data_IF_089788790008
#
_entry.id   IF_089788790008
#
_cell.length_a   1.000
_cell.length_b   1.000
_cell.length_c   1.000
_cell.angle_alpha   90.00
_cell.angle_beta   90.00
_cell.angle_gamma   90.00
#
_symmetry.space_group_name_H-M   'P 1'
#
loop_
_entity.id
_entity.type
_entity.pdbx_description
1 polymer ?
#
# COMPACT_ATOMS: atom_id res chain seq x y z
N UNK A 1 24.62 -68.41 -22.55
CA UNK A 1 23.06 -68.48 -22.80
C UNK A 1 22.52 -66.76 -22.63
N UNK A 2 22.86 -65.81 -22.75
CA UNK A 2 22.69 -64.58 -22.51
C UNK A 2 22.78 -63.38 -23.88
N UNK A 3 23.94 -63.75 -24.65
CA UNK A 3 23.95 -63.20 -25.72
C UNK A 3 22.95 -63.11 -27.30
N UNK A 4 21.86 -64.31 -27.16
CA UNK A 4 21.10 -64.79 -28.22
C UNK A 4 19.50 -64.05 -27.39
N UNK A 5 19.60 -63.89 -26.55
CA UNK A 5 18.05 -63.16 -26.09
C UNK A 5 17.55 -61.32 -26.37
N UNK A 6 19.46 -61.06 -26.64
CA UNK A 6 19.40 -59.67 -26.96
C UNK A 6 19.27 -58.98 -28.31
N UNK A 7 19.60 -60.01 -29.42
CA UNK A 7 19.80 -59.92 -30.73
C UNK A 7 18.62 -59.92 -30.92
N UNK A 8 17.10 -60.74 -30.44
CA UNK A 8 16.06 -60.95 -30.68
C UNK A 8 14.60 -59.88 -30.12
N UNK A 9 15.30 -59.32 -29.11
CA UNK A 9 14.53 -57.96 -28.80
C UNK A 9 14.98 -56.67 -29.11
N UNK A 10 16.10 -56.94 -30.08
CA UNK A 10 16.45 -55.69 -30.81
C UNK A 10 16.09 -55.92 -32.27
N UNK A 11 15.36 -56.74 -33.04
CA UNK A 11 15.00 -57.07 -34.16
C UNK A 11 13.45 -56.79 -33.97
N UNK A 12 12.87 -57.30 -32.61
CA UNK A 12 11.17 -56.82 -32.30
C UNK A 12 11.17 -55.59 -32.08
N UNK A 13 12.03 -54.75 -31.20
CA UNK A 13 11.92 -53.12 -31.11
C UNK A 13 11.80 -52.65 -32.52
N UNK A 14 12.61 -52.83 -33.72
CA UNK A 14 12.92 -52.15 -34.44
C UNK A 14 11.34 -52.43 -35.39
N UNK A 15 10.87 -53.38 -35.51
CA UNK A 15 9.76 -53.35 -36.26
C UNK A 15 8.15 -52.80 -35.55
N UNK A 16 8.60 -53.35 -34.44
CA UNK A 16 7.71 -51.99 -33.48
C UNK A 16 7.45 -50.74 -33.95
N UNK A 17 8.80 -49.81 -33.87
CA UNK A 17 8.99 -48.34 -34.23
C UNK A 17 8.18 -48.42 -36.06
N UNK A 18 9.05 -48.55 -36.22
CA UNK A 18 8.24 -48.96 -37.58
C UNK A 18 6.63 -49.35 -38.16
N UNK A 19 6.19 -50.24 -37.72
CA UNK A 19 4.71 -50.34 -37.78
C UNK A 19 3.37 -49.22 -36.70
N UNK A 20 4.63 -48.34 -35.90
CA UNK A 20 3.69 -47.51 -35.38
C UNK A 20 3.78 -45.84 -36.27
N UNK A 21 5.06 -45.99 -37.03
CA UNK A 21 5.03 -44.87 -37.88
C UNK A 21 4.17 -45.09 -39.41
N UNK A 22 3.66 -46.08 -39.68
CA UNK A 22 2.66 -46.37 -40.32
C UNK A 22 1.34 -46.31 -40.38
N UNK A 23 0.93 -46.29 -39.40
CA UNK A 23 -0.71 -46.09 -38.85
C UNK A 23 -0.84 -44.31 -38.91
N UNK A 24 0.13 -43.92 -38.91
CA UNK A 24 -0.35 -42.09 -38.65
C UNK A 24 -0.79 -41.69 -40.21
N UNK A 25 -1.19 -42.28 -41.12
CA UNK A 25 -1.03 -42.12 -42.58
C UNK A 25 -2.04 -42.26 -43.38
N UNK A 26 -3.31 -43.08 -42.54
CA UNK A 26 -4.39 -42.77 -43.41
C UNK A 26 -5.34 -41.74 -43.36
N UNK A 27 -5.03 -41.06 -44.32
CA UNK A 27 -5.97 -39.58 -44.49
C UNK A 27 -7.08 -40.40 -45.23
N UNK A 28 -8.50 -39.62 -44.57
CA UNK A 28 -9.53 -40.15 -44.82
C UNK A 28 -9.73 -39.35 -46.28
N UNK A 29 -10.13 -40.23 -47.04
CA UNK A 29 -10.40 -40.00 -48.18
C UNK A 29 -11.63 -38.72 -48.31
N UNK A 30 -11.34 -37.46 -49.08
CA UNK A 30 -12.01 -36.33 -49.06
C UNK A 30 -13.56 -37.12 -49.49
N UNK A 31 -13.81 -37.81 -50.07
CA UNK A 31 -15.16 -38.10 -50.57
C UNK A 31 -16.08 -38.82 -49.30
N UNK A 32 -15.75 -38.50 -48.08
CA UNK A 32 -16.88 -39.25 -46.95
C UNK A 32 -17.05 -37.89 -46.25
N UNK A 33 -16.25 -36.63 -46.81
CA UNK A 33 -16.98 -35.39 -46.20
C UNK A 33 -18.36 -35.10 -47.60
N UNK A 34 -19.56 -35.79 -47.14
CA UNK A 34 -20.78 -34.98 -48.10
C UNK A 34 -20.27 -34.16 -47.63
N UNK A 35 -20.31 -32.93 -47.84
CA UNK A 35 -20.85 -31.50 -47.47
C UNK A 35 -22.33 -32.02 -47.49
N UNK A 36 -22.83 -31.77 -46.52
CA UNK A 36 -24.36 -31.32 -45.88
C UNK A 36 -24.43 -30.04 -46.87
N UNK A 37 -24.75 -29.97 -47.98
CA UNK A 37 -25.47 -28.99 -49.00
C UNK A 37 -26.35 -28.59 -47.09
N UNK A 38 -25.95 -28.16 -46.69
CA UNK A 38 -27.15 -27.21 -45.20
C UNK A 38 -28.04 -26.43 -46.38
N UNK A 39 -29.27 -26.94 -46.60
CA UNK A 39 -30.25 -25.62 -46.95
C UNK A 39 -29.67 -24.78 -46.31
N UNK A 40 -30.12 -23.87 -46.94
CA UNK A 40 -29.75 -22.71 -46.52
C UNK A 40 -30.66 -22.49 -45.57
N UNK A 41 -30.65 -22.50 -44.17
CA UNK A 41 -31.93 -22.23 -43.17
C UNK A 41 -32.90 -21.12 -43.75
N UNK A 42 -33.66 -21.37 -44.33
CA UNK A 42 -34.73 -20.32 -44.98
C UNK A 42 -34.63 -18.62 -44.10
N UNK A 43 -33.94 -17.91 -44.61
CA UNK A 43 -33.81 -16.39 -43.64
C UNK A 43 -34.69 -16.31 -42.65
N UNK A 44 -34.72 -16.45 -41.77
CA UNK A 44 -35.58 -16.27 -40.20
C UNK A 44 -36.49 -15.30 -40.86
N UNK A 45 -37.55 -14.60 -41.20
CA UNK A 45 -38.66 -13.98 -41.92
C UNK A 45 -38.20 -12.77 -40.90
N UNK A 46 -37.74 -11.31 -41.14
CA UNK A 46 -37.63 -10.35 -40.70
C UNK A 46 -39.10 -9.65 -39.33
N UNK A 47 -38.39 -10.15 -38.40
CA UNK A 47 -39.47 -10.14 -37.31
C UNK A 47 -39.85 -8.48 -37.33
N UNK A 48 -41.62 -8.28 -37.15
CA UNK A 48 -41.39 -6.87 -37.34
C UNK A 48 -41.19 -6.21 -35.88
N UNK A 49 -40.26 -5.27 -36.24
CA UNK A 49 -39.84 -4.59 -35.16
C UNK A 49 -40.95 -3.61 -34.69
N UNK A 50 -41.05 -3.97 -33.34
CA UNK A 50 -42.35 -3.05 -33.16
C UNK A 50 -41.47 -1.66 -32.50
N UNK A 51 -42.05 -0.49 -32.94
CA UNK A 51 -41.68 0.44 -32.67
C UNK A 51 -41.84 0.80 -31.10
N UNK A 52 -40.57 0.95 -30.45
CA UNK A 52 -40.18 1.27 -29.33
C UNK A 52 -41.28 2.50 -28.32
N UNK A 53 -42.40 2.21 -27.39
CA UNK A 53 -42.33 3.50 -26.86
C UNK A 53 -41.90 4.26 -25.94
N UNK A 54 -41.21 5.54 -25.91
CA UNK A 54 -40.07 5.72 -24.84
C UNK A 54 -41.03 5.70 -23.31
N UNK A 55 -40.51 5.17 -22.49
CA UNK A 55 -41.39 5.22 -21.25
C UNK A 55 -41.21 6.38 -20.61
N UNK A 56 -41.82 6.89 -19.67
CA UNK A 56 -41.39 8.59 -19.26
C UNK A 56 -40.23 7.89 -18.10
N UNK A 57 -39.10 8.52 -18.21
CA UNK A 57 -38.49 8.34 -16.83
C UNK A 57 -38.46 8.50 -15.77
N UNK A 58 -38.87 7.45 -14.62
CA UNK A 58 -39.70 7.52 -13.68
C UNK A 58 -38.72 8.35 -12.69
N UNK A 59 -39.16 9.46 -11.96
CA UNK A 59 -38.84 10.04 -10.66
C UNK A 59 -38.25 9.13 -9.85
N UNK A 60 -37.00 8.64 -10.19
CA UNK A 60 -36.19 8.08 -8.87
C UNK A 60 -36.34 9.33 -7.83
N UNK A 61 -36.89 8.80 -6.58
CA UNK A 61 -36.95 9.44 -4.94
C UNK A 61 -35.47 9.15 -4.79
N UNK A 62 -34.70 10.76 -4.35
CA UNK A 62 -33.74 11.36 -4.30
C UNK A 62 -33.52 9.72 -2.89
N UNK A 63 -32.14 8.82 -3.14
CA UNK A 63 -32.15 7.65 -2.21
C UNK A 63 -31.52 8.97 -0.90
N UNK A 64 -31.45 8.17 0.33
CA UNK A 64 -30.82 8.83 1.38
C UNK A 64 -29.66 9.23 1.51
N UNK A 65 -28.58 8.53 0.28
CA UNK A 65 -27.07 9.13 0.93
C UNK A 65 -27.34 10.49 -0.24
N UNK A 66 -28.23 10.57 -1.26
CA UNK A 66 -28.49 12.28 -1.90
C UNK A 66 -28.76 13.16 -1.39
N UNK A 67 -29.43 13.18 -0.04
CA UNK A 67 -30.19 13.67 0.95
C UNK A 67 -28.86 14.22 2.01
N UNK A 68 -27.83 13.70 2.09
CA UNK A 68 -26.72 13.96 2.37
C UNK A 68 -25.97 15.69 2.37
N UNK A 69 -25.62 16.44 2.99
CA UNK A 69 -25.49 17.36 2.09
C UNK A 69 -23.85 17.30 1.41
N UNK A 70 -23.77 17.78 0.72
CA UNK A 70 -21.99 17.50 -0.29
C UNK A 70 -20.85 18.11 0.48
N UNK A 71 -20.28 17.54 1.44
CA UNK A 71 -19.10 18.57 2.39
C UNK A 71 -18.33 18.45 0.99
N UNK A 72 -17.98 19.51 1.12
CA UNK A 72 -16.67 20.49 0.01
C UNK A 72 -15.31 20.58 0.83
N UNK A 73 -14.71 19.63 0.23
CA UNK A 73 -13.18 19.73 1.35
C UNK A 73 -12.57 20.83 1.31
N UNK A 74 -12.40 21.65 2.29
CA UNK A 74 -11.45 22.64 2.50
C UNK A 74 -10.34 22.63 1.70
N UNK A 75 -9.21 23.30 1.13
CA UNK A 75 -8.20 22.69 0.69
C UNK A 75 -6.84 23.21 1.61
N UNK A 76 -6.02 22.27 1.58
CA UNK A 76 -5.28 22.12 2.79
C UNK A 76 -4.03 23.15 2.73
N UNK A 77 -3.90 24.04 3.99
CA UNK A 77 -2.61 25.12 4.12
C UNK A 77 -1.53 24.30 4.53
N UNK A 78 -0.49 24.27 3.76
CA UNK A 78 0.71 23.68 3.54
C UNK A 78 1.60 24.56 4.57
N UNK A 79 2.66 24.26 5.89
CA UNK A 79 3.57 25.44 6.50
C UNK A 79 4.56 25.68 5.06
N UNK A 80 5.15 26.66 5.37
CA UNK A 80 6.31 27.36 5.24
C UNK A 80 7.79 26.86 5.48
N UNK A 81 8.90 26.61 4.95
CA UNK A 81 10.07 26.78 5.47
C UNK A 81 10.35 28.08 6.03
N UNK A 82 11.25 28.03 7.14
CA UNK A 82 11.62 29.33 7.77
C UNK A 82 12.59 29.30 9.36
N UNK A 83 13.22 29.84 10.17
CA UNK A 83 13.31 29.71 11.21
C UNK A 83 13.55 30.99 11.70
N UNK A 84 13.83 30.17 13.18
CA UNK A 84 13.30 31.69 13.93
C UNK A 84 13.83 31.20 15.98
N UNK A 85 14.20 32.05 15.91
CA UNK A 85 14.50 31.88 17.99
C UNK A 85 13.34 31.71 18.89
N UNK A 86 13.99 31.07 20.00
CA UNK A 86 12.80 30.89 21.16
C UNK A 86 13.08 30.94 22.07
N UNK A 87 13.19 31.33 23.57
CA UNK A 87 13.42 31.17 24.63
C UNK A 87 12.57 29.84 25.36
N UNK A 88 13.35 28.89 25.42
CA UNK A 88 12.41 27.80 26.33
C UNK A 88 11.86 27.89 27.20
N UNK A 89 10.88 28.84 27.84
CA UNK A 89 10.43 29.26 28.80
C UNK A 89 9.68 28.01 29.46
N UNK A 90 8.90 27.98 30.67
CA UNK A 90 7.98 27.15 31.37
C UNK A 90 6.52 27.30 30.63
N UNK A 91 6.41 28.15 29.70
CA UNK A 91 5.05 28.06 28.86
C UNK A 91 5.61 27.74 27.33
N UNK A 92 4.87 27.69 26.37
CA UNK A 92 4.45 26.97 25.23
C UNK A 92 4.51 28.35 24.57
N UNK A 93 5.56 28.71 23.99
CA UNK A 93 6.26 29.96 23.01
C UNK A 93 6.84 29.49 21.11
N UNK A 94 5.39 30.24 20.80
CA UNK A 94 5.47 29.90 18.97
C UNK A 94 6.99 30.67 18.99
N UNK A 95 7.39 29.90 17.96
CA UNK A 95 8.59 30.21 16.94
C UNK A 95 8.15 30.92 15.95
N UNK A 96 7.94 32.48 16.15
CA UNK A 96 7.42 33.28 15.15
C UNK A 96 6.06 32.83 13.87
N UNK A 97 6.17 32.92 13.36
CA UNK A 97 5.13 32.37 12.06
C UNK A 97 5.31 30.83 11.99
N UNK A 98 5.88 29.93 12.81
CA UNK A 98 6.07 28.65 12.58
C UNK A 98 5.15 27.66 12.77
N UNK A 99 5.30 26.91 12.31
CA UNK A 99 3.95 26.01 13.27
C UNK A 99 4.50 25.05 14.35
N UNK A 100 5.70 25.30 14.93
CA UNK A 100 6.15 24.32 16.37
C UNK A 100 6.23 25.54 17.34
N UNK A 101 5.88 25.39 18.29
CA UNK A 101 5.98 25.87 19.74
C UNK A 101 7.29 25.01 20.67
N UNK A 102 7.66 25.58 21.70
CA UNK A 102 8.64 24.86 22.38
C UNK A 102 8.21 25.42 23.85
N UNK A 103 8.86 24.79 25.02
CA UNK A 103 8.76 25.21 26.47
C UNK A 103 9.92 24.17 26.65
N UNK A 104 10.31 24.46 28.25
CA UNK A 104 11.23 23.55 28.63
C UNK A 104 10.52 22.54 29.47
N UNK A 105 11.20 21.68 29.24
CA UNK A 105 10.80 20.20 29.66
C UNK A 105 10.63 19.79 30.66
N UNK A 106 11.69 20.01 31.77
CA UNK A 106 12.27 20.63 32.69
C UNK A 106 12.72 21.41 33.43
N UNK A 107 12.06 22.15 34.74
CA UNK A 107 12.62 23.55 35.42
C UNK A 107 14.15 23.32 35.93
N UNK A 108 14.57 21.91 35.94
CA UNK A 108 15.66 22.33 36.17
C UNK A 108 16.94 22.05 35.21
N UNK A 109 16.51 21.45 34.47
CA UNK A 109 17.94 21.56 33.00
C UNK A 109 16.91 22.69 32.17
N UNK A 110 17.99 23.76 32.72
CA UNK A 110 17.77 25.26 31.98
C UNK A 110 18.30 25.08 30.28
N UNK A 111 17.55 24.58 29.65
CA UNK A 111 17.29 24.97 27.98
C UNK A 111 17.38 26.50 27.86
N UNK A 112 17.85 27.37 27.39
CA UNK A 112 17.99 28.68 27.27
C UNK A 112 17.18 29.29 25.60
N UNK A 113 18.17 29.69 24.99
CA UNK A 113 17.52 30.04 23.46
C UNK A 113 17.31 28.57 22.62
N UNK A 114 16.45 28.40 21.76
CA UNK A 114 16.47 27.37 21.16
C UNK A 114 16.12 27.95 19.59
N UNK A 115 16.81 27.49 18.24
CA UNK A 115 16.55 27.92 17.24
C UNK A 115 15.68 26.86 16.22
N UNK A 116 14.82 27.32 15.97
CA UNK A 116 13.86 26.02 15.26
C UNK A 116 14.10 26.71 13.54
N UNK A 117 13.97 25.51 13.16
CA UNK A 117 13.90 25.38 11.78
C UNK A 117 13.38 24.91 11.10
N UNK A 118 12.06 24.98 10.06
CA UNK A 118 11.18 24.67 9.37
C UNK A 118 11.81 24.10 7.74
N UNK A 119 11.59 23.13 7.56
CA UNK A 119 11.72 22.84 6.07
C UNK A 119 10.68 22.82 5.11
N UNK A 120 10.93 23.45 3.88
CA UNK A 120 10.49 23.15 2.87
C UNK A 120 9.19 21.91 2.86
N UNK A 121 8.57 22.10 2.05
CA UNK A 121 7.24 20.80 1.71
C UNK A 121 7.96 19.99 0.88
N UNK A 122 8.76 20.35 0.34
CA UNK A 122 9.77 18.98 -0.83
C UNK A 122 10.82 18.45 -0.13
N UNK A 123 11.39 18.79 0.96
CA UNK A 123 12.19 18.48 1.28
C UNK A 123 11.48 17.42 2.65
N UNK A 124 10.44 17.97 3.06
CA UNK A 124 9.92 16.92 3.99
C UNK A 124 9.14 15.67 3.45
N UNK A 125 8.73 15.99 2.10
CA UNK A 125 8.45 14.58 1.41
C UNK A 125 9.54 13.83 0.96
N UNK A 126 10.67 14.29 0.84
CA UNK A 126 11.57 13.54 0.22
C UNK A 126 12.30 12.45 1.74
N UNK A 127 11.91 13.44 2.97
CA UNK A 127 12.24 13.06 4.05
C UNK A 127 11.13 11.14 4.35
N UNK A 128 10.21 11.45 3.46
CA UNK A 128 8.72 10.65 3.66
C UNK A 128 7.88 11.17 5.07
N UNK A 129 7.68 12.06 5.44
CA UNK A 129 7.24 13.15 6.04
C UNK A 129 5.61 13.88 5.39
N UNK A 130 5.08 14.06 6.30
CA UNK A 130 3.76 15.32 5.82
C UNK A 130 4.11 16.71 6.61
N UNK A 131 3.75 17.74 5.69
CA UNK A 131 3.66 18.99 6.16
C UNK A 131 4.83 19.85 6.75
N UNK A 132 5.41 18.79 8.24
CA UNK A 132 6.19 19.71 9.32
C UNK A 132 7.18 18.48 9.01
N UNK A 133 8.24 19.11 9.11
CA UNK A 133 9.64 18.70 9.52
C UNK A 133 10.53 20.19 10.22
N UNK A 134 10.88 19.66 11.07
CA UNK A 134 11.77 21.04 12.16
C UNK A 134 12.69 20.48 12.48
N UNK A 135 14.08 21.38 12.18
CA UNK A 135 15.23 20.76 13.23
C UNK A 135 15.49 21.94 14.62
N UNK A 136 15.72 21.34 15.41
CA UNK A 136 15.44 21.67 16.51
C UNK A 136 16.30 21.97 17.53
N UNK A 137 17.53 23.32 17.73
CA UNK A 137 19.05 22.99 18.00
C UNK A 137 18.86 24.22 19.09
N UNK A 138 19.94 24.01 20.08
CA UNK A 138 20.68 25.20 21.04
C UNK A 138 20.95 25.64 20.29
N UNK A 139 20.68 27.37 20.38
CA UNK A 139 21.37 28.66 20.08
C UNK A 139 21.50 28.90 21.29
N UNK A 140 21.84 29.04 22.62
CA UNK A 140 22.47 29.62 24.08
C UNK A 140 23.94 28.94 24.00
N UNK A 141 24.23 28.29 22.96
CA UNK A 141 26.10 28.03 23.39
C UNK A 141 26.18 27.07 23.27
N UNK A 142 25.43 26.15 24.32
CA UNK A 142 25.50 24.91 25.27
C UNK A 142 25.36 23.54 24.21
N UNK A 143 26.31 23.08 23.89
CA UNK A 143 26.45 21.66 23.26
C UNK A 143 25.55 20.61 24.39
N UNK A 144 25.40 20.45 24.94
CA UNK A 144 24.71 19.57 26.16
C UNK A 144 23.84 19.22 25.80
N UNK A 145 23.43 17.65 26.33
CA UNK A 145 22.02 17.41 25.93
C UNK A 145 21.07 17.93 26.40
N UNK A 146 19.77 18.54 26.54
CA UNK A 146 18.55 19.14 26.82
C UNK A 146 17.06 18.59 26.10
N UNK A 147 16.16 18.36 27.36
CA UNK A 147 15.13 18.20 26.89
C UNK A 147 14.09 19.59 26.72
N UNK A 148 13.45 19.20 25.49
CA UNK A 148 12.57 20.84 25.76
C UNK A 148 11.10 19.70 24.84
N UNK A 149 9.34 20.42 25.49
CA UNK A 149 8.59 19.90 24.65
C UNK A 149 8.82 20.73 23.39
N UNK A 150 8.48 19.97 22.77
CA UNK A 150 8.26 20.79 21.25
C UNK A 150 6.35 20.26 21.18
N UNK A 151 6.27 21.27 20.31
CA UNK A 151 4.32 21.29 19.73
C UNK A 151 4.68 20.99 18.76
N UNK A 152 3.77 20.67 17.52
CA UNK A 152 3.99 20.25 16.01
C UNK A 152 2.41 20.79 15.62
N UNK A 153 2.29 21.83 14.96
CA UNK A 153 0.44 21.89 14.73
C UNK A 153 0.07 21.74 13.08
N UNK A 154 -0.14 20.78 12.99
CA UNK A 154 -0.92 20.31 11.95
C UNK A 154 -2.48 20.81 11.34
N UNK A 155 -2.70 21.89 12.19
CA UNK A 155 -4.73 22.14 12.08
C UNK A 155 -4.62 22.82 10.59
N UNK A 156 -3.88 23.16 9.54
CA UNK A 156 -3.51 23.77 8.24
C UNK A 156 -3.83 23.04 7.24
N UNK A 157 -3.41 21.13 7.81
CA UNK A 157 -3.45 20.41 6.69
C UNK A 157 -4.10 18.89 7.25
N UNK A 158 -4.47 19.07 8.73
CA UNK A 158 -5.40 18.04 9.43
C UNK A 158 -6.37 16.95 7.97
N UNK A 159 -7.04 17.52 7.13
CA UNK A 159 -7.86 17.42 6.36
C UNK A 159 -7.83 16.75 4.81
N UNK A 160 -5.73 16.85 4.89
CA UNK A 160 -5.80 16.75 3.62
C UNK A 160 -5.72 15.44 2.80
N UNK A 161 -5.78 14.23 3.53
CA UNK A 161 -5.64 13.28 3.27
C UNK A 161 -6.64 11.77 3.54
N UNK A 162 -8.18 12.49 4.35
CA UNK A 162 -9.14 11.53 4.40
C UNK A 162 -8.80 11.03 5.19
N UNK A 163 -9.65 9.31 5.52
CA UNK A 163 -9.13 8.33 6.20
C UNK A 163 -8.14 8.35 7.69
N UNK A 164 -9.16 8.95 8.12
CA UNK A 164 -8.40 9.64 9.75
C UNK A 164 -7.05 9.76 9.66
N UNK A 165 -6.51 10.21 8.58
CA UNK A 165 -5.10 11.37 8.66
C UNK A 165 -4.48 12.01 9.73
N UNK A 166 -5.61 12.50 10.62
CA UNK A 166 -5.03 13.20 12.32
C UNK A 166 -4.00 12.25 12.90
N UNK A 167 -5.56 11.04 13.11
CA UNK A 167 -5.41 10.17 13.78
C UNK A 167 -4.23 9.32 14.14
N UNK A 168 -3.71 9.21 13.27
CA UNK A 168 -2.52 8.74 12.61
C UNK A 168 -1.29 9.17 12.57
N UNK A 169 -0.93 10.52 12.76
CA UNK A 169 -0.10 10.95 12.75
C UNK A 169 1.06 10.54 13.50
N UNK A 170 2.12 10.91 13.67
CA UNK A 170 3.34 10.30 14.41
C UNK A 170 4.49 10.99 14.09
N UNK A 171 5.48 11.68 15.32
CA UNK A 171 6.80 11.75 15.10
C UNK A 171 7.49 10.64 14.87
N UNK A 172 8.67 11.22 13.87
CA UNK A 172 10.01 10.71 13.92
C UNK A 172 10.89 11.33 13.97
N UNK A 173 11.91 10.81 14.58
CA UNK A 173 13.57 11.49 14.58
C UNK A 173 14.40 10.99 13.46
N UNK A 174 14.50 11.82 12.59
CA UNK A 174 15.74 11.32 11.90
C UNK A 174 17.15 12.06 12.21
N UNK A 175 18.18 11.70 11.85
CA UNK A 175 19.70 12.09 11.70
C UNK A 175 19.95 13.36 10.95
N UNK A 176 20.16 14.37 11.35
CA UNK A 176 20.87 15.73 9.64
C UNK A 176 21.38 15.08 9.16
N UNK A 177 21.94 13.89 8.84
CA UNK A 177 22.86 13.59 7.60
C UNK A 177 21.32 13.31 6.30
N UNK A 178 20.06 13.07 7.07
CA UNK A 178 18.96 12.68 5.84
C UNK A 178 18.88 13.65 5.16
N UNK A 179 19.18 15.17 5.64
CA UNK A 179 19.03 16.75 4.94
C UNK A 179 19.57 16.80 3.45
N UNK A 180 21.18 16.11 3.66
CA UNK A 180 21.93 16.09 2.78
C UNK A 180 21.48 15.92 1.26
N UNK A 181 21.64 16.56 0.24
CA UNK A 181 21.62 16.08 -0.77
C UNK A 181 22.43 16.16 -2.22
N UNK A 182 23.15 15.50 -2.98
CA UNK A 182 22.79 13.92 -2.62
C UNK A 182 23.55 13.13 -1.32
N UNK A 183 22.87 12.21 -0.72
CA UNK A 183 22.74 11.61 0.50
C UNK A 183 23.90 10.76 0.51
N UNK A 184 25.29 10.89 1.45
CA UNK A 184 26.61 10.15 1.86
C UNK A 184 26.35 8.99 1.87
N UNK A 185 26.61 7.79 1.03
CA UNK A 185 26.67 6.91 1.14
C UNK A 185 26.97 6.33 2.92
N UNK A 186 27.42 6.76 3.69
CA UNK A 186 27.47 6.48 4.78
C UNK A 186 26.64 6.76 5.97
N UNK A 187 25.09 7.68 5.13
CA UNK A 187 24.00 8.20 5.80
C UNK A 187 23.16 6.73 5.96
N UNK A 188 23.13 6.32 7.74
CA UNK A 188 22.20 5.43 7.73
C UNK A 188 20.91 5.94 8.38
N UNK A 189 19.68 6.41 7.40
CA UNK A 189 18.59 6.86 7.64
C UNK A 189 17.59 5.70 8.09
N UNK A 190 17.30 6.00 9.72
CA UNK A 190 16.67 4.66 10.26
C UNK A 190 15.89 5.78 11.23
N UNK A 191 14.38 6.57 10.78
CA UNK A 191 13.36 6.84 11.72
C UNK A 191 13.04 6.12 12.89
N UNK A 192 13.10 7.19 13.93
CA UNK A 192 12.85 6.57 15.11
C UNK A 192 11.57 7.15 15.73
N UNK A 193 10.74 6.50 15.78
CA UNK A 193 9.03 7.18 16.63
C UNK A 193 9.14 7.97 17.90
N UNK A 194 9.38 9.00 18.08
CA UNK A 194 8.88 9.90 19.34
C UNK A 194 7.73 9.40 19.72
N UNK A 195 8.13 9.26 20.96
CA UNK A 195 6.78 9.11 21.65
C UNK A 195 6.09 10.56 21.98
N UNK A 196 4.50 10.71 21.80
CA UNK A 196 4.02 12.03 21.50
C UNK A 196 2.60 11.46 21.83
N UNK A 197 2.17 12.94 22.34
CA UNK A 197 0.42 13.27 22.49
C UNK A 197 -0.01 13.99 21.26
N UNK A 198 -0.94 13.29 20.51
CA UNK A 198 -1.79 13.99 19.51
C UNK A 198 -2.98 14.23 20.59
N UNK A 199 -3.19 15.40 19.78
CA UNK A 199 -4.68 16.28 20.51
C UNK A 199 -5.32 16.82 19.20
N UNK A 200 -6.11 15.83 18.80
CA UNK A 200 -7.18 15.77 17.21
C UNK A 200 -8.18 17.03 17.62
N UNK A 201 -8.54 17.33 18.75
CA UNK A 201 -9.35 18.42 18.59
C UNK A 201 -8.60 19.59 18.35
N UNK A 202 -7.15 20.17 19.40
CA UNK A 202 -6.73 20.98 18.50
C UNK A 202 -6.00 21.06 17.09
N UNK A 203 -5.26 19.75 16.59
CA UNK A 203 -4.93 19.64 15.60
C UNK A 203 -2.78 20.18 15.98
N UNK A 204 -2.53 19.41 16.68
CA UNK A 204 -1.31 19.25 17.26
C UNK A 204 -0.58 18.31 18.23
N UNK A 205 0.60 18.03 17.74
CA UNK A 205 1.23 17.00 18.34
C UNK A 205 2.60 17.22 19.28
N UNK A 206 2.29 17.02 20.68
CA UNK A 206 2.98 17.49 21.43
C UNK A 206 4.44 16.06 21.77
N UNK A 207 5.65 16.46 22.14
CA UNK A 207 6.72 15.80 22.16
C UNK A 207 7.54 16.15 22.98
N UNK A 208 8.15 15.61 24.17
CA UNK A 208 9.40 15.73 25.00
C UNK A 208 10.40 15.55 24.15
N UNK A 209 11.30 16.46 23.63
CA UNK A 209 12.23 15.90 22.35
C UNK A 209 13.83 16.34 23.26
N UNK A 210 14.63 15.49 23.22
CA UNK A 210 16.17 15.82 23.42
C UNK A 210 16.56 16.04 22.07
N UNK A 211 17.20 17.52 22.42
CA UNK A 211 18.09 18.53 21.61
C UNK A 211 19.64 18.59 22.09
N UNK A 212 20.87 19.33 21.70
CA UNK A 212 21.69 19.11 21.44
C UNK A 212 22.60 17.30 21.14
N UNK A 213 23.83 17.97 21.32
CA UNK A 213 24.65 16.70 21.43
C UNK A 213 24.81 15.44 22.28
N UNK A 214 24.15 14.20 22.37
CA UNK A 214 23.78 13.71 23.26
C UNK A 214 25.02 12.39 23.31
N UNK A 215 25.11 11.45 24.18
CA UNK A 215 25.86 10.28 24.28
C UNK A 215 24.59 9.74 23.51
N UNK A 216 25.67 8.84 22.15
CA UNK A 216 24.70 7.42 21.67
C UNK A 216 24.14 6.78 22.41
N UNK A 217 23.16 6.14 22.08
CA UNK A 217 22.45 4.95 23.18
C UNK A 217 23.25 3.76 22.80
N UNK A 218 23.90 3.13 23.78
CA UNK A 218 24.89 2.17 23.38
C UNK A 218 23.64 0.80 23.16
N UNK A 219 24.07 0.47 21.67
CA UNK A 219 23.15 -1.15 21.11
C UNK A 219 23.51 -2.41 22.04
N UNK A 220 23.11 -3.34 22.44
CA UNK A 220 23.99 -4.54 23.18
C UNK A 220 24.26 -5.25 21.96
N UNK A 221 25.43 -5.66 22.49
CA UNK A 221 27.14 -6.72 21.31
C UNK A 221 25.73 -8.21 20.96
N UNK A 222 26.34 -8.04 19.79
CA UNK A 222 25.63 -9.48 19.55
C UNK A 222 26.38 -10.64 19.84
N UNK A 223 25.57 -11.62 19.82
CA UNK A 223 26.08 -13.17 20.37
C UNK A 223 27.11 -13.72 19.82
N UNK A 224 27.80 -13.93 20.03
CA UNK A 224 29.50 -14.50 19.77
C UNK A 224 29.07 -15.95 18.72
N UNK A 225 29.41 -15.60 17.26
CA UNK A 225 29.39 -16.70 16.00
C UNK A 225 27.76 -16.38 15.25
N UNK A 226 27.21 -14.72 15.81
CA UNK A 226 25.79 -14.97 14.95
C UNK A 226 26.60 -13.16 14.13
N UNK A 227 27.49 -14.01 13.31
CA UNK A 227 27.68 -12.58 12.21
C UNK A 227 26.69 -11.39 11.58
N UNK A 228 25.41 -12.09 11.17
CA UNK A 228 24.23 -11.41 10.94
C UNK A 228 23.93 -10.26 12.01
N UNK A 229 23.63 -11.03 13.23
CA UNK A 229 23.74 -10.20 14.46
C UNK A 229 24.76 -8.86 14.72
N UNK A 230 25.67 -9.21 14.13
CA UNK A 230 26.69 -8.89 14.51
C UNK A 230 26.65 -6.96 13.89
N UNK A 231 27.00 -7.74 12.26
CA UNK A 231 26.72 -6.35 11.10
C UNK A 231 25.41 -5.86 12.08
N UNK A 232 24.32 -6.14 12.01
CA UNK A 232 23.17 -5.53 12.51
C UNK A 232 23.02 -4.53 13.47
N UNK A 233 23.82 -4.76 14.77
CA UNK A 233 24.21 -3.95 15.89
C UNK A 233 25.40 -3.07 15.67
N UNK A 234 26.15 -3.23 14.57
CA UNK A 234 26.80 -2.52 13.72
C UNK A 234 26.23 -1.02 13.17
N UNK A 235 25.28 -1.51 12.32
CA UNK A 235 24.35 -0.59 11.30
C UNK A 235 23.73 0.30 12.32
N UNK A 236 23.48 -0.43 14.14
CA UNK A 236 22.29 0.32 14.47
C UNK A 236 23.15 0.91 15.64
N UNK A 237 24.37 0.93 15.65
CA UNK A 237 25.02 2.05 16.65
C UNK A 237 25.83 2.85 15.94
N UNK A 238 25.87 2.63 14.35
CA UNK A 238 26.05 3.70 13.25
C UNK A 238 24.86 5.00 13.69
N UNK A 239 23.64 4.30 13.53
CA UNK A 239 22.83 5.24 13.50
C UNK A 239 22.22 6.29 14.66
N UNK A 240 22.44 5.20 15.55
CA UNK A 240 22.68 6.17 17.20
C UNK A 240 23.27 7.07 17.33
N UNK A 241 24.81 6.98 16.21
CA UNK A 241 25.92 7.96 16.84
C UNK A 241 25.62 9.07 16.06
N UNK A 242 24.87 9.19 14.53
CA UNK A 242 24.60 9.84 13.66
C UNK A 242 22.97 10.52 14.39
N UNK A 243 22.34 10.24 14.73
CA UNK A 243 21.13 10.46 15.77
C UNK A 243 21.80 11.09 17.00
N UNK A 244 22.88 11.17 17.67
CA UNK A 244 23.45 11.44 18.79
C UNK A 244 24.02 13.17 18.12
N UNK A 245 25.16 13.31 16.81
CA UNK A 245 25.48 14.49 16.75
C UNK A 245 24.13 15.38 15.87
N UNK A 246 22.71 15.06 15.84
CA UNK A 246 22.17 16.01 15.29
C UNK A 246 21.01 15.62 14.77
N UNK A 247 19.61 15.98 15.48
CA UNK A 247 18.37 15.82 14.92
C UNK A 247 17.25 16.42 14.06
N UNK A 248 16.20 15.49 13.72
CA UNK A 248 15.31 16.20 12.38
C UNK A 248 13.97 15.75 12.85
N UNK A 249 12.66 16.17 13.57
CA UNK A 249 11.82 15.46 13.75
C UNK A 249 10.84 16.09 12.37
N UNK A 250 10.16 14.93 12.06
CA UNK A 250 9.21 14.89 10.89
C UNK A 250 7.99 14.52 11.07
N UNK A 251 7.27 15.14 11.10
CA UNK A 251 5.57 14.31 11.15
C UNK A 251 5.07 13.44 9.70
N UNK A 252 4.60 12.31 10.57
CA UNK A 252 4.30 11.15 8.94
C UNK A 252 3.55 10.50 9.16
N UNK A 253 2.40 9.95 8.61
CA UNK A 253 1.29 9.02 7.96
C UNK A 253 1.53 8.02 8.69
N UNK A 254 1.09 7.04 10.03
CA UNK A 254 1.28 6.28 10.50
C UNK A 254 0.42 5.06 9.97
N UNK A 255 1.14 3.98 9.86
CA UNK A 255 0.09 2.62 8.98
C UNK A 255 -1.03 1.98 10.37
N UNK A 256 -0.72 2.77 11.46
CA UNK A 256 -1.15 1.99 12.85
C UNK A 256 -2.27 3.30 13.61
N UNK A 257 -3.32 3.39 13.75
CA UNK A 257 -3.54 4.36 14.42
C UNK A 257 -4.71 3.64 15.54
N UNK A 258 -5.22 4.46 16.41
CA UNK A 258 -6.22 3.88 17.26
C UNK A 258 -7.39 3.46 16.74
N UNK A 259 -7.76 3.92 15.40
CA UNK A 259 -8.88 3.54 14.44
C UNK A 259 -8.76 2.42 13.89
N UNK A 260 -7.51 2.12 13.98
CA UNK A 260 -7.10 0.97 13.25
C UNK A 260 -6.02 0.49 12.45
N UNK A 261 -5.85 -0.24 11.54
CA UNK A 261 -4.60 -0.75 10.47
C UNK A 261 -4.81 -0.02 9.31
N UNK A 262 -4.26 0.74 8.53
CA UNK A 262 -4.67 1.25 7.35
C UNK A 262 -3.24 0.89 6.57
N UNK A 263 -2.62 0.27 6.74
CA UNK A 263 -1.47 -0.77 5.82
C UNK A 263 -1.86 -1.46 5.05
N UNK A 264 -1.06 -1.54 3.73
CA UNK A 264 -1.89 -1.92 2.80
C UNK A 264 -2.44 -4.17 3.17
N UNK A 265 -3.75 -3.91 2.62
CA UNK A 265 -3.71 -5.26 3.04
C UNK A 265 -3.28 -6.39 2.12
N UNK A 266 -2.34 -7.54 3.16
CA UNK A 266 -1.97 -8.40 2.64
C UNK A 266 -3.02 -8.97 1.37
N UNK A 267 -1.47 -9.49 0.07
CA UNK A 267 -2.56 -9.66 -1.24
C UNK A 267 -2.81 -11.56 -1.17
N UNK A 268 -2.91 -11.61 0.00
CA UNK A 268 -3.16 -13.65 0.40
C UNK A 268 -4.33 -13.77 -0.67
N UNK A 269 -4.32 -14.95 -1.52
CA UNK A 269 -5.38 -15.21 -1.94
C UNK A 269 -6.70 -15.27 -1.08
N UNK A 270 -7.52 -14.61 -0.87
CA UNK A 270 -8.67 -15.05 -0.49
C UNK A 270 -9.75 -16.24 -0.43
N UNK A 271 -9.13 -17.24 -1.79
CA UNK A 271 -9.88 -18.26 -2.18
C UNK A 271 -9.16 -18.81 -3.01
N UNK A 272 -9.61 -20.20 -3.10
CA UNK A 272 -8.62 -21.31 -4.10
C UNK A 272 -9.62 -21.59 -5.52
N UNK A 273 -8.68 -21.75 -6.18
CA UNK A 273 -9.30 -22.08 -7.48
C UNK A 273 -8.60 -23.56 -7.76
N UNK A 274 -9.48 -24.35 -8.13
CA UNK A 274 -9.35 -25.70 -8.56
C UNK A 274 -9.40 -26.04 -10.28
N UNK A 275 -8.73 -26.52 -11.15
CA UNK A 275 -9.00 -27.00 -12.51
C UNK A 275 -9.30 -28.66 -12.11
N UNK A 276 -10.99 -28.66 -12.64
CA UNK A 276 -11.00 -30.10 -12.71
C UNK A 276 -10.37 -31.16 -14.14
N UNK A 277 -10.52 -32.45 -13.44
CA UNK A 277 -9.91 -33.34 -14.93
C UNK A 277 -10.60 -33.46 -15.79
N UNK A 278 -9.66 -33.32 -16.91
CA UNK A 278 -10.25 -33.37 -18.23
C UNK A 278 -11.78 -33.11 -18.56
N UNK A 279 -12.40 -32.14 -18.20
CA UNK A 279 -14.14 -31.61 -18.35
C UNK A 279 -13.74 -30.33 -18.69
N UNK A 280 -12.83 -29.22 -18.74
CA UNK A 280 -13.07 -27.97 -18.72
C UNK A 280 -13.72 -27.21 -17.33
N UNK A 281 -14.13 -27.91 -16.70
CA UNK A 281 -14.98 -27.29 -15.11
C UNK A 281 -13.54 -26.23 -14.51
N UNK A 282 -13.68 -25.49 -13.71
CA UNK A 282 -12.90 -24.52 -12.46
C UNK A 282 -14.17 -24.03 -11.53
N UNK A 283 -13.42 -24.80 -10.27
CA UNK A 283 -13.84 -24.30 -9.03
C UNK A 283 -13.51 -23.37 -8.09
N UNK A 284 -14.16 -22.49 -7.30
CA UNK A 284 -13.42 -20.92 -7.04
C UNK A 284 -14.34 -21.50 -5.19
N UNK A 285 -13.44 -21.16 -4.23
CA UNK A 285 -14.04 -21.31 -3.12
C UNK A 285 -13.46 -20.30 -2.14
N UNK A 286 -14.06 -19.48 -1.54
CA UNK A 286 -13.92 -18.53 -0.73
C UNK A 286 -15.02 -18.78 0.52
N UNK A 287 -14.15 -18.97 1.70
CA UNK A 287 -14.00 -19.37 3.34
C UNK A 287 -14.52 -17.84 3.71
N UNK A 288 -16.14 -18.02 3.95
CA UNK A 288 -16.61 -17.11 4.94
C UNK A 288 -16.15 -17.55 6.55
N UNK A 289 -15.83 -16.29 7.28
CA UNK A 289 -15.60 -16.73 8.59
C UNK A 289 -16.71 -17.09 9.12
N UNK A 290 -17.28 -17.66 10.11
CA UNK A 290 -18.51 -17.71 10.66
C UNK A 290 -18.30 -17.00 11.90
N UNK A 291 -19.72 -16.50 12.29
CA UNK A 291 -19.11 -16.19 13.64
C UNK A 291 -19.26 -17.32 15.19
N UNK A 292 -18.58 -17.19 16.16
CA UNK A 292 -18.83 -17.99 16.88
C UNK A 292 -20.35 -18.22 17.31
N UNK A 293 -20.92 -19.58 17.34
CA UNK A 293 -21.98 -19.82 18.02
C UNK A 293 -22.02 -19.69 19.31
N UNK A 294 -22.36 -19.26 20.29
CA UNK A 294 -22.73 -19.16 21.93
C UNK A 294 -22.66 -21.25 22.34
N UNK A 295 -23.48 -21.92 21.44
CA UNK A 295 -23.70 -23.06 21.89
C UNK A 295 -22.59 -24.61 21.36
N UNK A 296 -21.74 -23.91 20.50
CA UNK A 296 -20.83 -25.16 20.38
C UNK A 296 -21.10 -25.03 18.54
N UNK A 297 -20.75 -25.95 17.95
CA UNK A 297 -20.87 -26.40 16.13
C UNK A 297 -21.87 -25.44 15.30
N UNK A 298 -22.03 -24.28 14.74
CA UNK A 298 -22.37 -23.46 14.34
C UNK A 298 -22.37 -24.56 12.77
N UNK A 299 -23.99 -23.66 12.04
CA UNK A 299 -23.82 -24.88 10.63
C UNK A 299 -22.58 -24.12 9.39
N UNK A 300 -21.93 -25.38 8.96
CA UNK A 300 -21.13 -24.84 8.07
C UNK A 300 -21.71 -24.17 6.89
N UNK A 301 -21.52 -22.71 6.91
CA UNK A 301 -21.90 -21.83 5.54
C UNK A 301 -20.92 -22.20 4.58
N UNK A 302 -21.25 -23.37 3.36
CA UNK A 302 -20.06 -23.35 2.17
C UNK A 302 -20.93 -22.43 1.37
N UNK A 303 -20.85 -21.55 0.80
CA UNK A 303 -21.52 -21.04 -0.75
C UNK A 303 -21.43 -22.00 -1.70
N UNK A 304 -22.69 -22.18 -1.96
CA UNK A 304 -23.23 -23.70 -3.28
C UNK A 304 -21.69 -23.29 -4.28
N UNK A 305 -21.67 -24.52 -4.74
CA UNK A 305 -20.20 -24.29 -5.89
C UNK A 305 -21.16 -24.03 -6.84
N UNK A 306 -20.97 -23.28 -7.81
CA UNK A 306 -22.08 -22.58 -8.98
C UNK A 306 -21.30 -23.70 -9.97
N UNK A 307 -22.94 -24.71 -10.57
CA UNK A 307 -22.81 -25.74 -11.34
C UNK A 307 -22.22 -24.34 -12.46
N UNK A 308 -21.28 -25.38 -13.75
CA UNK A 308 -20.79 -24.64 -14.52
C UNK A 308 -21.60 -23.76 -15.68
N UNK A 309 -21.86 -22.73 -15.96
CA UNK A 309 -22.27 -22.39 -16.87
C UNK A 309 -21.85 -22.60 -18.46
N UNK A 310 -22.46 -23.70 -18.75
CA UNK A 310 -21.97 -24.09 -19.81
C UNK A 310 -21.98 -23.05 -20.98
N UNK A 311 -21.03 -22.39 -21.62
CA UNK A 311 -21.14 -21.53 -22.91
C UNK A 311 -20.93 -22.14 -23.91
N UNK A 312 -22.08 -23.21 -24.30
CA UNK A 312 -22.14 -24.19 -25.56
C UNK A 312 -23.46 -23.26 -26.24
N UNK A 313 -22.59 -22.21 -26.77
CA UNK A 313 -23.56 -21.12 -27.87
C UNK A 313 -24.48 -20.68 -27.61
N UNK A 314 -23.58 -18.66 -27.20
CA UNK A 314 -24.39 -17.76 -27.93
C UNK A 314 -23.28 -17.03 -28.66
N UNK A 315 -23.72 -17.49 -30.12
CA UNK A 315 -22.82 -16.47 -31.06
C UNK A 315 -24.11 -15.40 -31.68
N UNK A 316 -24.10 -14.37 -30.81
CA UNK A 316 -24.83 -13.29 -31.51
C UNK A 316 -24.00 -12.09 -31.95
N UNK A 317 -23.53 -11.79 -32.75
CA UNK A 317 -22.45 -10.99 -33.19
C UNK A 317 -22.98 -9.29 -32.52
N UNK A 318 -22.26 -8.94 -31.22
CA UNK A 318 -22.21 -7.47 -31.03
C UNK A 318 -21.12 -6.69 -31.71
N UNK A 319 -21.90 -6.30 -32.57
CA UNK A 319 -21.26 -4.76 -33.61
C UNK A 319 -21.09 -3.21 -32.80
N UNK A 320 -19.81 -2.86 -32.36
CA UNK A 320 -19.28 -2.23 -31.96
C UNK A 320 -19.59 -0.65 -32.56
N UNK A 321 -20.09 0.59 -32.27
CA UNK A 321 -20.52 1.36 -33.35
C UNK A 321 -19.01 1.87 -33.59
N UNK A 322 -18.33 1.56 -34.54
CA UNK A 322 -17.08 2.96 -34.88
C UNK A 322 -17.55 3.93 -35.69
N UNK A 323 -16.88 5.29 -35.00
CA UNK A 323 -17.46 6.74 -35.43
C UNK A 323 -16.44 6.63 -36.26
N UNK A 324 -17.25 7.22 -37.74
CA UNK A 324 -16.00 7.30 -38.97
C UNK A 324 -16.17 9.06 -38.87
N UNK A 325 -15.37 9.77 -38.88
CA UNK A 325 -15.34 11.43 -39.41
C UNK A 325 -14.89 11.36 -40.46
N UNK A 326 -15.57 12.24 -41.27
CA UNK A 326 -15.13 12.95 -42.88
C UNK A 326 -14.47 13.26 -42.92
N UNK A 327 -13.38 13.02 -43.59
CA UNK A 327 -12.22 14.36 -44.29
C UNK A 327 -12.83 13.94 -45.72
N UNK A 328 -13.62 15.73 -46.34
CA UNK A 328 -13.21 16.11 -47.75
C UNK A 328 -11.86 16.37 -47.95
N UNK A 329 -12.16 15.83 -49.46
CA UNK A 329 -11.38 16.47 -50.07
C UNK A 329 -12.15 16.98 -51.49
#
# INVERSE_FOLDING_TARGET
>A
MRIRRVRMWLTAAVIAVAMSLLVSGVGVPEDLVRRAAAASPDEPAPEPSVDGRAVPDAKVAQGVEEKDPKVTPKPPVWPKAGSAEVQADAGLERAADLPVRIAAADKAAAVGTVKVETLAPEAVRKLGGVGVAARIERADGSAAPGKVRAEFSYAGFRDAFGGNFASRLRLLRLPVCALTTPRPRGCVVRPQPVAARNDLKKGVLVADVEIGRSTPVKVPAAPKGDAKAAARAEVQQAAAEQLAAGSVFVLAGGMTGPDGNFGATDLKPSGTWQAGTSGGSFSYSYPLPEPPSPVGNGPICRSPTTPPRSTAKVTGPTTSPARSASAGS
#
